data_IF_492539235320
#
_entry.id   IF_492539235320
#
_cell.length_a   1.000
_cell.length_b   1.000
_cell.length_c   1.000
_cell.angle_alpha   90.00
_cell.angle_beta   90.00
_cell.angle_gamma   90.00
#
_symmetry.space_group_name_H-M   'P 1'
#
loop_
_entity.id
_entity.type
_entity.pdbx_description
1 polymer ?
#
# COMPACT_ATOMS: atom_id res chain seq x y z
N UNK A 1 0.31 3.72 -18.27
CA UNK A 1 -1.28 3.98 -17.05
C UNK A 1 -0.88 2.76 -16.36
N UNK A 2 -0.95 3.02 -14.98
CA UNK A 2 -1.27 1.89 -13.45
C UNK A 2 -2.34 1.43 -14.22
N UNK A 3 -1.84 -0.44 -14.02
CA UNK A 3 -2.91 -1.40 -14.23
C UNK A 3 -2.94 -2.24 -12.84
N UNK A 4 -1.94 -2.35 -12.63
CA UNK A 4 -1.70 -3.08 -11.01
C UNK A 4 -0.69 -2.32 -9.90
N UNK A 5 -1.21 -2.51 -8.69
CA UNK A 5 -0.08 -1.94 -7.59
C UNK A 5 -0.09 -3.06 -6.74
N UNK A 6 1.12 -3.55 -6.42
CA UNK A 6 1.56 -4.12 -5.24
C UNK A 6 2.01 -3.35 -3.90
N UNK A 7 1.53 -3.53 -2.58
CA UNK A 7 1.86 -2.88 -1.71
C UNK A 7 2.61 -3.63 -0.43
N UNK A 8 3.51 -3.62 -0.11
CA UNK A 8 4.15 -4.73 0.82
C UNK A 8 3.89 -3.89 2.26
N UNK A 9 3.43 -4.51 2.97
CA UNK A 9 3.19 -3.93 4.60
C UNK A 9 4.10 -4.87 5.45
N UNK A 10 4.90 -4.13 6.34
CA UNK A 10 5.97 -4.25 7.38
C UNK A 10 5.07 -4.10 8.96
N UNK A 11 4.24 -5.20 9.62
CA UNK A 11 3.96 -5.40 10.89
C UNK A 11 4.91 -5.41 11.88
N UNK A 12 5.72 -4.21 12.75
CA UNK A 12 6.48 -4.14 13.78
C UNK A 12 6.23 -5.22 14.89
N UNK A 13 7.00 -5.83 14.95
CA UNK A 13 6.68 -6.93 16.86
C UNK A 13 6.40 -5.94 17.64
N UNK A 14 6.78 -5.06 18.02
CA UNK A 14 6.97 -3.86 19.05
C UNK A 14 5.71 -3.17 19.03
N UNK A 15 4.80 -3.69 18.05
CA UNK A 15 3.42 -2.31 18.01
C UNK A 15 2.66 -3.17 16.77
N UNK A 16 2.27 -3.94 17.83
CA UNK A 16 0.91 -5.23 17.92
C UNK A 16 -0.24 -3.99 16.74
N UNK A 17 -0.26 -4.62 15.77
CA UNK A 17 -1.98 -3.68 15.01
C UNK A 17 -1.64 -2.82 13.89
N UNK A 18 -0.08 -2.19 14.24
CA UNK A 18 0.45 -1.35 13.22
C UNK A 18 1.30 -2.25 12.16
N UNK A 19 0.47 -1.26 10.83
CA UNK A 19 1.07 -1.67 9.65
C UNK A 19 2.03 -0.51 8.85
N UNK A 20 3.15 -0.48 8.44
CA UNK A 20 3.38 0.22 7.18
C UNK A 20 4.34 0.06 6.24
N UNK A 21 3.91 1.19 5.44
CA UNK A 21 4.35 0.70 3.92
C UNK A 21 5.94 0.30 4.08
N UNK A 22 6.43 -0.39 3.30
CA UNK A 22 7.59 -0.97 2.96
C UNK A 22 8.24 -0.82 1.93
N UNK A 23 7.05 -1.09 0.60
CA UNK A 23 7.43 -0.96 -0.68
C UNK A 23 6.17 -0.81 -1.56
N UNK A 24 6.06 -0.18 -2.31
CA UNK A 24 5.08 0.30 -3.52
C UNK A 24 5.34 -0.04 -4.79
N UNK A 25 4.73 -1.39 -5.29
CA UNK A 25 5.39 -1.18 -6.86
C UNK A 25 3.87 -1.21 -7.91
N UNK A 26 4.54 -0.75 -9.08
CA UNK A 26 2.77 -0.24 -9.57
C UNK A 26 3.41 -1.05 -10.84
N UNK A 27 2.32 -1.23 -11.50
CA UNK A 27 2.94 -1.84 -12.94
C UNK A 27 2.03 -1.82 -13.86
N UNK A 28 2.72 -1.48 -15.33
CA UNK A 28 1.59 -1.32 -16.64
C UNK A 28 0.83 -2.44 -16.75
N UNK A 29 0.62 -1.72 -17.86
CA UNK A 29 -0.53 -3.05 -18.96
C UNK A 29 -0.11 -4.20 -19.58
N UNK A 30 1.54 -4.27 -19.49
CA UNK A 30 2.22 -5.94 -19.79
C UNK A 30 3.14 -6.06 -19.10
N UNK A 31 2.60 -5.59 -17.93
CA UNK A 31 2.50 -6.33 -16.34
C UNK A 31 4.36 -6.13 -16.19
N UNK A 32 4.94 -4.84 -16.59
CA UNK A 32 6.06 -4.04 -16.32
C UNK A 32 5.92 -3.02 -15.57
N UNK A 33 7.32 -3.09 -14.41
CA UNK A 33 7.45 -2.68 -13.42
C UNK A 33 7.39 -1.07 -13.73
N UNK A 34 6.67 -0.03 -13.70
CA UNK A 34 6.95 1.30 -13.89
C UNK A 34 8.09 2.25 -12.37
N UNK A 35 9.19 2.34 -12.70
CA UNK A 35 10.14 3.09 -11.72
C UNK A 35 10.46 4.15 -11.84
N UNK A 36 9.50 5.04 -12.73
CA UNK A 36 10.17 6.42 -12.88
C UNK A 36 9.15 7.26 -12.53
N UNK A 37 8.18 7.02 -11.98
CA UNK A 37 7.09 8.50 -11.20
C UNK A 37 6.75 7.63 -9.68
N UNK A 38 6.88 6.74 -9.24
CA UNK A 38 5.93 6.40 -7.43
C UNK A 38 7.11 7.48 -6.62
N UNK A 39 5.51 8.37 -5.93
CA UNK A 39 5.65 9.50 -5.08
C UNK A 39 6.64 8.02 -3.83
N UNK A 40 7.20 8.59 -3.38
CA UNK A 40 7.53 8.05 -1.91
C UNK A 40 6.65 8.15 -0.79
N UNK A 41 6.11 6.71 -0.78
CA UNK A 41 4.87 6.51 0.40
C UNK A 41 5.66 5.52 1.28
N UNK A 42 6.86 5.28 1.48
CA UNK A 42 7.35 4.32 2.45
C UNK A 42 7.64 4.94 3.45
N UNK A 43 7.63 4.27 5.15
CA UNK A 43 7.76 4.71 6.12
C UNK A 43 5.85 5.23 6.40
N UNK A 44 4.96 5.42 6.11
CA UNK A 44 4.11 5.88 6.36
C UNK A 44 3.04 5.01 7.65
N UNK A 45 2.79 5.27 8.64
CA UNK A 45 2.34 4.61 9.76
C UNK A 45 1.48 4.24 9.81
N UNK A 46 0.19 3.32 10.15
CA UNK A 46 -1.26 3.14 10.40
C UNK A 46 -1.78 2.86 10.95
N UNK A 47 -2.77 3.34 11.92
CA UNK A 47 -2.50 2.88 13.17
C UNK A 47 -4.49 1.83 12.94
N UNK A 48 -4.47 0.95 13.88
CA UNK A 48 -5.72 0.58 13.77
C UNK A 48 -6.79 0.90 14.71
N UNK A 49 -7.94 1.27 14.19
CA UNK A 49 -8.94 1.74 15.19
C UNK A 49 -9.97 0.44 15.61
N UNK A 50 -9.84 0.40 17.49
CA UNK A 50 -10.06 -0.57 17.49
C UNK A 50 -9.91 -1.81 17.37
N UNK A 51 -8.64 -2.39 17.41
CA UNK A 51 -8.03 -3.61 17.22
C UNK A 51 -8.56 -4.13 16.12
N UNK A 52 -9.01 -3.15 14.92
CA UNK A 52 -9.49 -3.91 13.40
C UNK A 52 -8.54 -3.70 12.65
N UNK A 53 -7.48 -4.82 12.28
CA UNK A 53 -6.44 -5.26 11.19
C UNK A 53 -7.33 -4.70 9.87
N UNK A 54 -8.25 -5.54 9.78
CA UNK A 54 -8.96 -5.33 8.32
C UNK A 54 -9.08 -3.32 7.61
N UNK A 55 -9.17 -2.57 8.97
CA UNK A 55 -9.20 -1.28 8.82
C UNK A 55 -7.99 -0.67 8.34
N UNK A 56 -7.10 -1.04 8.93
CA UNK A 56 -5.67 -0.80 8.49
C UNK A 56 -5.05 -0.88 7.10
N UNK A 57 -5.84 -2.27 6.61
CA UNK A 57 -5.10 -2.70 4.85
C UNK A 57 -6.35 -1.58 4.06
N UNK A 58 -7.78 -1.50 4.43
CA UNK A 58 -8.23 -0.32 3.71
C UNK A 58 -8.07 1.08 3.61
N UNK A 59 -7.58 1.20 4.85
CA UNK A 59 -7.10 2.86 4.46
C UNK A 59 -5.66 2.37 3.90
N UNK A 60 -4.30 2.03 3.92
CA UNK A 60 -3.46 2.08 3.15
C UNK A 60 -3.90 1.63 1.53
N UNK A 61 -4.99 1.10 1.42
CA UNK A 61 -5.86 0.91 -0.09
C UNK A 61 -6.08 2.01 -0.51
N UNK A 62 -6.65 2.89 0.07
CA UNK A 62 -6.98 4.03 0.34
C UNK A 62 -5.89 5.03 -0.06
N UNK A 63 -5.08 5.15 1.08
CA UNK A 63 -3.65 6.29 0.96
C UNK A 63 -3.29 6.36 -0.75
N UNK A 64 -2.54 4.72 -0.96
CA UNK A 64 -1.74 4.50 -2.02
C UNK A 64 -2.59 4.06 -3.65
N UNK A 65 -4.08 4.39 -3.33
CA UNK A 65 -4.77 5.03 -4.31
C UNK A 65 -5.13 6.12 -4.76
N UNK A 66 -4.88 7.06 -3.64
CA UNK A 66 -5.06 8.54 -3.68
C UNK A 66 -3.60 9.35 -3.95
N UNK A 67 -2.95 8.20 -3.93
CA UNK A 67 -1.56 9.48 -4.05
C UNK A 67 -1.02 8.66 -5.48
N UNK A 68 -1.25 7.49 -5.71
CA UNK A 68 -0.95 7.10 -7.09
C UNK A 68 -2.25 7.47 -8.36
N UNK A 69 -3.05 8.53 -7.62
CA UNK A 69 -4.82 8.61 -8.89
C UNK A 69 -4.78 7.34 -9.92
N UNK A 70 -4.96 6.34 -9.02
CA UNK A 70 -5.35 5.01 -9.36
C UNK A 70 -7.00 4.28 -9.20
N UNK A 71 -7.62 4.31 -9.39
CA UNK A 71 -8.78 3.16 -8.80
C UNK A 71 -8.33 2.26 -7.82
N UNK A 72 -8.97 2.22 -6.67
CA UNK A 72 -8.65 2.14 -5.29
C UNK A 72 -8.58 -0.04 -5.80
N UNK A 73 -8.81 -0.44 -6.62
CA UNK A 73 -9.70 -1.70 -7.16
C UNK A 73 -8.17 -2.28 -7.27
N UNK A 74 -6.72 -1.84 -7.20
CA UNK A 74 -5.89 -2.85 -7.70
C UNK A 74 -4.89 -2.74 -6.87
N UNK A 75 -4.64 -3.22 -5.53
CA UNK A 75 -4.12 -3.12 -4.25
C UNK A 75 -3.61 -4.79 -3.83
N UNK A 76 -3.18 -5.42 -4.22
CA UNK A 76 -3.00 -6.55 -3.78
C UNK A 76 -1.50 -6.71 -2.60
N UNK A 77 -1.99 -6.78 -0.82
CA UNK A 77 -1.20 -6.65 0.09
C UNK A 77 -0.37 -7.88 0.36
N UNK A 78 0.24 -7.85 0.14
CA UNK A 78 1.15 -9.26 0.78
C UNK A 78 1.96 -8.85 2.06
N UNK A 79 1.93 -9.88 3.17
CA UNK A 79 2.93 -10.07 4.31
C UNK A 79 4.06 -10.87 3.89
#
# INVERSE_FOLDING_TARGET
MINKVEVFLEYPEKMIGVARIETVVCYDQDSREITDEIPDLINDEFYPEEDDLKSVEERVKSYVAKQLKVSADIVQIEE
#
